data_IF_998856747280
#
_entry.id   IF_998856747280
#
_cell.length_a   1.000
_cell.length_b   1.000
_cell.length_c   1.000
_cell.angle_alpha   90.00
_cell.angle_beta   90.00
_cell.angle_gamma   90.00
#
_symmetry.space_group_name_H-M   'P 1'
#
loop_
_entity.id
_entity.type
_entity.pdbx_description
1 polymer ?
#
# COMPACT_ATOMS: atom_id res chain seq x y z
N UNK A 1 6.80 41.66 -14.56
CA UNK A 1 7.13 40.81 -14.01
C UNK A 1 7.31 39.72 -14.56
N UNK A 2 8.01 38.21 -14.92
CA UNK A 2 7.43 36.93 -16.03
C UNK A 2 6.92 36.00 -14.93
N UNK A 3 5.66 35.62 -16.16
CA UNK A 3 4.85 34.43 -15.74
C UNK A 3 5.33 33.79 -14.73
N UNK A 4 6.65 32.89 -14.57
CA UNK A 4 6.91 32.68 -13.69
C UNK A 4 7.25 32.79 -12.09
N UNK A 5 7.99 34.60 -11.68
CA UNK A 5 7.69 35.04 -10.63
C UNK A 5 6.31 35.38 -10.41
N UNK A 6 4.68 35.69 -11.21
CA UNK A 6 4.17 35.45 -10.73
C UNK A 6 3.18 33.97 -9.97
N UNK A 7 3.77 32.92 -10.98
CA UNK A 7 3.05 31.65 -10.47
C UNK A 7 4.50 31.05 -8.85
N UNK A 8 5.10 31.61 -8.87
CA UNK A 8 5.89 31.63 -7.38
C UNK A 8 5.33 32.23 -6.12
N UNK A 9 4.63 34.06 -6.61
CA UNK A 9 4.05 34.26 -5.74
C UNK A 9 2.70 34.05 -4.69
N UNK A 10 2.36 33.48 -6.44
CA UNK A 10 0.90 32.59 -5.95
C UNK A 10 1.14 31.25 -5.37
N UNK A 11 1.78 30.16 -5.44
CA UNK A 11 2.34 29.20 -4.49
C UNK A 11 2.80 29.76 -3.03
N UNK A 12 3.85 30.83 -3.03
CA UNK A 12 4.29 31.54 -1.87
C UNK A 12 2.72 31.48 -1.04
N UNK A 13 1.88 32.21 -1.77
CA UNK A 13 0.55 32.89 -1.02
C UNK A 13 -0.57 31.62 -0.80
N UNK A 14 -0.93 30.75 -1.52
CA UNK A 14 -1.81 29.73 -1.30
C UNK A 14 -1.01 28.75 0.05
N UNK A 15 0.52 28.73 0.09
CA UNK A 15 1.11 27.84 1.02
C UNK A 15 0.76 28.63 2.34
N UNK A 16 1.04 29.81 2.43
CA UNK A 16 0.85 30.99 3.68
C UNK A 16 0.13 30.93 4.15
N UNK A 17 -1.20 30.63 3.00
CA UNK A 17 -2.63 30.64 3.31
C UNK A 17 -3.03 29.20 4.28
N UNK A 18 -2.74 28.17 3.12
CA UNK A 18 -2.88 26.83 3.97
C UNK A 18 -2.46 26.83 5.45
N UNK A 19 -1.22 27.46 5.39
CA UNK A 19 -0.23 27.25 6.21
C UNK A 19 -1.12 27.73 7.82
N UNK A 20 -1.56 29.03 7.29
CA UNK A 20 -2.42 30.01 8.42
C UNK A 20 -4.07 29.35 8.31
N UNK A 21 -4.79 28.75 7.90
CA UNK A 21 -5.65 27.83 7.65
C UNK A 21 -5.58 26.52 8.96
N UNK A 22 -4.72 25.70 8.42
CA UNK A 22 -4.65 24.96 9.30
C UNK A 22 -3.81 24.91 10.68
N UNK A 23 -3.12 26.07 10.85
CA UNK A 23 -3.02 27.00 12.56
C UNK A 23 -4.28 27.42 13.17
N UNK A 24 -5.10 27.79 12.27
CA UNK A 24 -5.93 28.54 12.52
C UNK A 24 -7.42 27.55 13.22
N UNK A 25 -7.32 26.29 12.18
CA UNK A 25 -8.54 25.18 12.29
C UNK A 25 -7.50 24.06 13.57
N UNK A 26 -6.48 23.76 13.64
CA UNK A 26 -5.36 23.69 14.83
C UNK A 26 -5.66 24.13 16.45
N UNK A 27 -6.01 25.62 16.11
CA UNK A 27 -5.99 26.58 17.70
C UNK A 27 -7.38 25.80 17.99
N UNK A 28 -8.88 25.54 16.78
CA UNK A 28 -10.12 25.65 17.23
C UNK A 28 -10.41 24.53 17.27
N UNK A 29 -9.43 23.41 17.03
CA UNK A 29 -9.82 21.64 17.34
C UNK A 29 -9.36 21.18 18.46
N UNK A 30 -9.47 21.97 19.30
CA UNK A 30 -8.90 21.39 21.06
C UNK A 30 -7.80 20.48 20.86
N UNK A 31 -6.74 20.95 19.97
CA UNK A 31 -5.36 20.08 19.92
C UNK A 31 -4.67 21.03 20.55
N UNK A 32 -3.97 19.91 21.64
CA UNK A 32 -2.52 20.20 22.61
C UNK A 32 -1.21 19.61 22.60
N UNK A 33 -0.48 20.69 21.86
CA UNK A 33 1.18 20.38 21.92
C UNK A 33 1.53 19.84 23.13
N UNK A 34 1.40 19.70 23.93
CA UNK A 34 1.82 19.12 25.55
C UNK A 34 1.21 17.74 25.51
N UNK A 35 0.24 17.51 25.09
CA UNK A 35 -0.21 16.31 25.32
C UNK A 35 0.05 15.42 24.00
N UNK A 36 0.29 15.99 22.86
CA UNK A 36 1.08 15.67 22.11
C UNK A 36 2.28 14.84 21.93
N UNK A 37 3.57 15.90 22.50
CA UNK A 37 4.17 15.41 23.15
C UNK A 37 4.67 14.42 23.94
N UNK A 38 3.62 14.51 24.99
CA UNK A 38 3.54 13.39 26.27
C UNK A 38 3.16 11.97 25.94
N UNK A 39 2.42 11.76 24.16
CA UNK A 39 2.08 10.73 23.90
C UNK A 39 3.54 9.75 23.32
N UNK A 40 4.58 10.53 23.30
CA UNK A 40 6.14 10.25 23.08
C UNK A 40 6.76 9.49 24.61
N UNK A 41 5.81 10.20 25.82
CA UNK A 41 7.02 9.64 27.43
C UNK A 41 6.62 8.59 27.60
N UNK A 42 7.40 7.66 28.21
CA UNK A 42 7.14 6.43 28.31
C UNK A 42 6.98 5.40 27.42
N UNK A 43 6.94 5.38 26.30
CA UNK A 43 6.70 4.30 24.95
C UNK A 43 8.01 3.45 25.06
N UNK A 44 7.82 2.32 25.33
CA UNK A 44 8.18 0.89 25.12
C UNK A 44 8.67 0.69 24.22
N UNK A 45 10.04 0.91 24.34
CA UNK A 45 11.04 0.51 22.89
C UNK A 45 11.08 -0.68 22.18
N UNK A 46 10.99 -1.86 23.30
CA UNK A 46 10.98 -3.24 23.19
C UNK A 46 10.12 -3.64 21.74
N UNK A 47 8.62 -3.01 22.48
CA UNK A 47 7.50 -3.17 21.57
C UNK A 47 7.64 -2.47 20.44
N UNK A 48 7.80 -1.16 20.07
CA UNK A 48 8.25 -0.95 19.10
C UNK A 48 9.28 -1.48 18.25
N UNK A 49 10.68 -1.46 18.69
CA UNK A 49 11.31 -2.34 18.21
C UNK A 49 11.02 -3.78 17.06
N UNK A 50 10.22 -4.15 17.91
CA UNK A 50 9.49 -5.64 17.74
C UNK A 50 8.37 -5.25 16.51
N UNK A 51 7.83 -4.26 16.46
CA UNK A 51 6.88 -3.44 15.31
C UNK A 51 7.59 -3.13 14.19
N UNK A 52 8.44 -2.03 14.50
CA UNK A 52 9.58 -2.18 13.48
C UNK A 52 9.81 -3.10 12.26
N UNK A 53 10.47 -4.26 12.87
CA UNK A 53 10.98 -5.61 12.85
C UNK A 53 10.18 -6.05 11.93
N UNK A 54 9.02 -6.51 12.21
CA UNK A 54 7.46 -7.07 11.81
C UNK A 54 7.50 -6.30 10.37
N UNK A 55 7.62 -5.05 10.50
CA UNK A 55 7.07 -3.72 9.13
C UNK A 55 8.34 -4.28 8.15
N UNK A 56 9.31 -4.77 8.80
CA UNK A 56 10.68 -4.87 7.71
C UNK A 56 10.29 -6.26 7.10
N UNK A 57 9.73 -7.27 7.83
CA UNK A 57 9.72 -8.39 7.54
C UNK A 57 8.35 -8.21 6.12
N UNK A 58 7.38 -7.50 6.30
CA UNK A 58 6.90 -7.59 5.31
C UNK A 58 7.11 -7.61 4.05
N UNK A 59 8.63 -6.38 4.08
CA UNK A 59 8.54 -5.97 2.46
C UNK A 59 9.95 -7.15 1.82
N UNK A 60 10.01 -8.23 3.07
CA UNK A 60 10.60 -9.70 2.41
C UNK A 60 9.46 -10.64 1.79
N UNK A 61 8.22 -10.58 3.34
CA UNK A 61 7.43 -11.32 2.06
C UNK A 61 6.84 -11.13 1.02
N UNK A 62 6.84 -9.91 0.86
CA UNK A 62 6.25 -8.87 -0.69
C UNK A 62 7.01 -9.62 -1.42
N UNK A 63 8.33 -9.51 -1.67
CA UNK A 63 9.45 -9.93 -2.45
C UNK A 63 9.72 -11.44 -2.84
N UNK A 64 9.02 -12.10 -1.43
CA UNK A 64 8.67 -13.86 -1.72
C UNK A 64 7.55 -14.21 -2.43
N UNK A 65 6.08 -13.48 -1.98
CA UNK A 65 5.42 -13.55 -2.69
C UNK A 65 5.65 -13.50 -4.17
N UNK A 66 5.98 -11.57 -4.53
CA UNK A 66 6.75 -12.23 -5.68
C UNK A 66 7.28 -13.23 -6.51
N UNK A 67 8.54 -13.64 -5.99
CA UNK A 67 9.24 -14.91 -5.99
C UNK A 67 8.63 -15.50 -7.42
N UNK A 68 6.76 -16.21 -6.26
CA UNK A 68 6.37 -17.15 -6.37
C UNK A 68 5.33 -16.92 -7.87
N UNK A 69 5.19 -15.41 -7.91
CA UNK A 69 4.37 -15.30 -9.47
C UNK A 69 5.24 -14.96 -10.87
N UNK A 70 6.36 -15.33 -10.07
CA UNK A 70 7.38 -14.88 -10.96
C UNK A 70 8.12 -16.29 -11.79
N UNK A 71 7.97 -17.39 -10.56
CA UNK A 71 8.59 -18.44 -11.22
C UNK A 71 7.92 -19.26 -12.19
N UNK A 72 6.76 -19.17 -12.64
CA UNK A 72 6.34 -20.11 -14.29
C UNK A 72 7.67 -19.52 -14.93
N UNK A 73 7.87 -17.81 -15.14
CA UNK A 73 8.82 -17.26 -16.29
C UNK A 73 9.86 -17.10 -15.94
N UNK A 74 10.64 -17.18 -14.94
CA UNK A 74 12.19 -16.94 -14.42
C UNK A 74 11.90 -18.09 -13.15
N UNK A 75 12.59 -19.16 -13.16
CA UNK A 75 12.77 -20.20 -11.98
C UNK A 75 13.74 -19.82 -11.33
N UNK A 76 15.04 -19.12 -11.32
CA UNK A 76 16.28 -18.92 -11.03
C UNK A 76 16.30 -17.32 -10.15
N UNK A 77 14.63 -16.49 -10.26
CA UNK A 77 14.74 -15.01 -10.04
C UNK A 77 15.39 -14.99 -8.47
N UNK A 78 16.30 -13.86 -8.10
CA UNK A 78 16.94 -13.80 -7.19
C UNK A 78 16.04 -12.95 -6.33
N UNK A 79 15.61 -13.40 -4.58
CA UNK A 79 15.50 -12.74 -3.97
C UNK A 79 15.64 -11.51 -3.53
N UNK A 80 17.25 -11.40 -3.53
CA UNK A 80 17.70 -9.83 -3.05
C UNK A 80 17.47 -9.18 -4.18
N UNK A 81 17.73 -9.43 -5.57
CA UNK A 81 17.06 -8.30 -6.69
C UNK A 81 15.48 -8.25 -6.75
N UNK A 82 14.71 -9.16 -6.46
CA UNK A 82 12.85 -8.85 -6.06
C UNK A 82 13.03 -7.94 -4.43
N UNK A 83 13.97 -8.01 -3.61
CA UNK A 83 13.75 -7.36 -2.11
C UNK A 83 14.09 -5.57 -2.63
N UNK A 84 15.31 -5.82 -3.40
CA UNK A 84 15.79 -4.49 -4.02
C UNK A 84 14.70 -3.74 -4.74
N UNK A 85 14.55 -4.14 -5.90
CA UNK A 85 12.90 -3.59 -6.58
C UNK A 85 11.94 -3.40 -5.54
N UNK A 86 11.94 -3.83 -4.65
CA UNK A 86 10.18 -3.69 -3.51
C UNK A 86 10.92 -2.59 -2.96
N UNK A 87 12.12 -2.49 -2.24
CA UNK A 87 11.97 -1.61 -1.61
C UNK A 87 12.38 0.00 -2.12
N UNK A 88 12.81 -0.52 -3.46
CA UNK A 88 12.93 1.34 -4.15
C UNK A 88 12.17 1.24 -4.48
N UNK A 89 10.85 0.74 -4.90
CA UNK A 89 9.74 0.58 -5.54
C UNK A 89 8.60 1.45 -4.63
N UNK A 90 8.44 1.06 -2.86
CA UNK A 90 7.77 1.51 -2.13
C UNK A 90 8.23 2.60 -1.47
N UNK A 91 9.95 2.64 -1.70
CA UNK A 91 10.37 4.65 -1.28
C UNK A 91 9.71 5.31 -2.63
N UNK A 92 10.03 4.90 -3.94
CA UNK A 92 9.22 5.93 -5.15
C UNK A 92 7.21 5.93 -4.66
N UNK A 93 6.67 5.20 -4.11
CA UNK A 93 5.29 4.85 -3.95
C UNK A 93 5.11 6.10 -2.85
N UNK A 94 5.93 6.25 -1.64
CA UNK A 94 5.93 7.26 -0.22
C UNK A 94 6.46 8.63 -1.13
N UNK A 95 7.41 9.04 -1.62
CA UNK A 95 7.88 10.13 -2.47
C UNK A 95 6.97 10.70 -3.67
N UNK A 96 6.42 9.54 -4.36
CA UNK A 96 5.85 10.29 -5.65
C UNK A 96 4.25 9.76 -5.80
N UNK A 97 3.81 8.86 -4.67
CA UNK A 97 2.32 8.29 -4.68
C UNK A 97 2.12 7.58 -5.55
N UNK A 98 0.83 7.30 -6.33
CA UNK A 98 0.48 6.55 -7.32
C UNK A 98 1.31 5.98 -8.54
N UNK A 99 1.92 7.75 -8.74
CA UNK A 99 3.18 7.48 -9.88
C UNK A 99 4.36 6.80 -9.13
N UNK A 100 4.25 6.54 -8.45
CA UNK A 100 5.36 5.40 -7.91
C UNK A 100 5.39 3.79 -8.05
N UNK A 101 4.34 3.65 -8.58
CA UNK A 101 3.37 2.72 -8.10
C UNK A 101 3.98 1.31 -9.33
N UNK A 102 3.88 2.02 -11.07
CA UNK A 102 5.07 1.08 -11.68
C UNK A 102 6.26 0.89 -11.27
N UNK A 103 6.84 1.67 -10.38
CA UNK A 103 8.82 1.55 -10.43
C UNK A 103 9.21 0.33 -10.28
N UNK A 104 8.18 -0.62 -9.15
CA UNK A 104 8.59 -1.81 -8.63
C UNK A 104 8.04 -3.41 -9.68
N UNK A 105 7.12 -3.04 -10.59
CA UNK A 105 7.34 -4.01 -12.02
C UNK A 105 8.55 -3.83 -12.87
N UNK A 106 8.35 -2.25 -12.92
CA UNK A 106 9.39 -2.28 -14.18
C UNK A 106 11.01 -2.24 -13.30
N UNK A 107 11.72 -2.21 -12.41
CA UNK A 107 12.63 -2.53 -11.82
C UNK A 107 12.96 -4.46 -11.92
N UNK A 108 11.52 -5.02 -11.95
CA UNK A 108 11.97 -6.55 -11.71
C UNK A 108 11.95 -6.69 -13.11
N UNK A 109 11.22 -6.41 -14.56
CA UNK A 109 10.91 -6.77 -15.47
C UNK A 109 12.64 -6.57 -16.08
N UNK A 110 13.76 -5.11 -15.81
CA UNK A 110 14.41 -5.08 -16.40
C UNK A 110 15.77 -6.15 -15.48
N UNK A 111 15.76 -6.43 -14.29
CA UNK A 111 16.63 -7.01 -13.41
C UNK A 111 16.52 -8.32 -13.93
N UNK A 112 15.03 -8.96 -13.75
CA UNK A 112 15.00 -10.10 -14.44
C UNK A 112 14.99 -10.41 -15.91
N UNK A 113 14.72 -9.68 -16.54
CA UNK A 113 15.00 -9.87 -18.14
C UNK A 113 13.68 -10.57 -18.62
N UNK A 114 12.40 -10.03 -17.58
CA UNK A 114 11.10 -10.36 -18.58
C UNK A 114 10.30 -9.41 -18.44
N UNK A 115 9.37 -9.27 -19.59
CA UNK A 115 8.40 -8.46 -20.21
C UNK A 115 7.71 -7.32 -18.84
N UNK A 116 7.96 -6.57 -19.28
CA UNK A 116 7.60 -5.13 -18.07
C UNK A 116 5.58 -5.47 -17.81
N UNK A 117 4.78 -6.00 -18.97
CA UNK A 117 3.47 -6.20 -19.29
C UNK A 117 2.99 -7.54 -18.31
N UNK A 118 4.12 -8.13 -17.82
CA UNK A 118 4.07 -9.55 -17.08
C UNK A 118 4.51 -9.16 -16.05
N UNK A 119 4.84 -8.07 -15.45
CA UNK A 119 4.94 -7.86 -14.29
C UNK A 119 3.92 -6.44 -13.92
N UNK A 120 3.09 -6.13 -14.72
CA UNK A 120 1.96 -5.39 -14.18
C UNK A 120 0.67 -6.41 -14.17
N UNK A 121 1.05 -7.43 -14.92
CA UNK A 121 -0.04 -8.24 -14.24
C UNK A 121 -0.15 -9.09 -13.18
N UNK A 122 1.15 -9.15 -12.58
CA UNK A 122 1.47 -9.81 -10.98
C UNK A 122 1.33 -8.56 -10.60
N UNK A 123 1.68 -7.53 -10.40
CA UNK A 123 1.05 -6.30 -9.61
C UNK A 123 -0.07 -6.21 -9.32
N UNK A 124 -1.23 -6.43 -10.74
CA UNK A 124 -2.68 -6.26 -10.77
C UNK A 124 -3.38 -7.44 -9.81
N UNK A 125 -2.70 -8.81 -9.52
CA UNK A 125 -2.78 -9.90 -9.18
C UNK A 125 -2.45 -9.27 -7.68
N UNK A 126 -1.30 -9.07 -7.16
CA UNK A 126 -0.90 -8.39 -5.79
C UNK A 126 -1.95 -7.47 -5.17
N UNK A 127 -2.47 -6.36 -5.70
CA UNK A 127 -3.29 -5.69 -5.51
C UNK A 127 -4.69 -6.06 -5.44
N UNK A 128 -5.48 -6.61 -6.01
CA UNK A 128 -6.33 -7.81 -6.08
C UNK A 128 -6.60 -8.09 -4.65
N UNK A 129 -5.74 -9.32 -4.16
CA UNK A 129 -5.39 -10.14 -3.81
C UNK A 129 -5.41 -9.21 -1.94
N UNK A 130 -4.99 -8.47 -1.88
CA UNK A 130 -4.37 -7.25 -0.83
C UNK A 130 -5.96 -6.71 -0.55
N UNK A 131 -6.34 -6.04 -2.04
CA UNK A 131 -7.89 -5.91 -1.67
C UNK A 131 -8.50 -6.47 -0.82
N UNK A 132 -8.38 -7.73 -1.35
CA UNK A 132 -9.74 -8.79 -1.01
C UNK A 132 -9.46 -8.77 0.49
N UNK A 133 -8.26 -8.83 1.13
CA UNK A 133 -7.83 -9.42 2.49
C UNK A 133 -8.24 -7.76 3.22
N UNK A 134 -7.99 -6.71 2.81
CA UNK A 134 -8.32 -5.61 3.05
C UNK A 134 -10.14 -5.78 3.39
N UNK A 135 -10.94 -5.97 2.69
CA UNK A 135 -12.15 -5.58 2.73
C UNK A 135 -12.42 -7.30 3.64
N UNK A 136 -11.81 -8.34 3.79
CA UNK A 136 -12.19 -9.06 4.73
C UNK A 136 -12.04 -8.92 6.10
N UNK A 137 -10.71 -8.42 6.21
CA UNK A 137 -10.23 -7.58 7.50
C UNK A 137 -11.02 -6.77 7.84
N UNK A 138 -11.71 -5.69 7.25
CA UNK A 138 -12.46 -4.48 7.35
C UNK A 138 -14.10 -5.13 7.65
N UNK A 139 -14.47 -6.30 6.92
CA UNK A 139 -15.82 -6.70 6.93
C UNK A 139 -15.99 -7.70 8.54
N UNK A 140 -14.92 -8.13 8.76
CA UNK A 140 -14.43 -8.79 10.85
C UNK A 140 -14.76 -7.57 11.40
N UNK A 141 -14.16 -6.34 11.32
CA UNK A 141 -14.07 -5.20 12.36
C UNK A 141 -15.41 -4.96 12.24
N UNK A 142 -16.29 -4.57 10.88
CA UNK A 142 -17.79 -4.06 11.12
C UNK A 142 -18.55 -4.67 11.87
N UNK A 143 -18.43 -6.10 11.62
CA UNK A 143 -19.10 -7.12 12.79
C UNK A 143 -18.66 -7.14 14.37
N UNK A 144 -17.73 -6.74 14.56
CA UNK A 144 -17.30 -6.81 16.07
C UNK A 144 -18.29 -5.57 16.50
N UNK A 145 -18.03 -4.96 15.84
CA UNK A 145 -18.29 -2.88 15.95
C UNK A 145 -19.96 -3.33 16.10
N UNK A 146 -20.23 -3.94 15.46
CA UNK A 146 -21.92 -4.12 15.14
C UNK A 146 -22.46 -4.86 16.83
N UNK A 147 -21.60 -5.44 17.01
CA UNK A 147 -22.11 -6.42 18.01
C UNK A 147 -21.35 -6.00 20.05
N UNK A 148 -20.54 -4.85 19.95
CA UNK A 148 -20.35 -4.08 20.59
C UNK A 148 -21.45 -3.55 21.13
N UNK A 149 -21.90 -3.56 22.54
CA UNK A 149 -22.60 -2.57 23.02
C UNK A 149 -22.51 -0.69 22.98
N UNK A 150 -22.06 -0.20 21.74
CA UNK A 150 -22.09 0.86 21.50
C UNK A 150 -22.87 1.18 20.73
N UNK A 151 -24.04 1.48 20.66
CA UNK A 151 -24.94 2.24 20.18
C UNK A 151 -24.41 3.32 19.14
N UNK A 152 -24.38 2.86 18.32
CA UNK A 152 -23.67 3.95 16.83
C UNK A 152 -25.07 5.01 16.73
N UNK A 153 -24.60 5.61 17.59
CA UNK A 153 -25.63 7.09 16.76
C UNK A 153 -25.48 7.29 15.13
N UNK A 154 -27.31 7.90 15.17
CA UNK A 154 -27.66 8.12 13.61
C UNK A 154 -26.72 8.28 12.67
N UNK A 155 -25.65 8.99 12.80
CA UNK A 155 -24.38 9.26 11.63
C UNK A 155 -23.09 8.12 11.59
N UNK A 156 -22.96 7.82 12.99
CA UNK A 156 -22.10 6.09 12.50
C UNK A 156 -22.68 5.30 11.84
N UNK A 157 -23.94 5.24 12.18
CA UNK A 157 -24.92 3.92 11.79
C UNK A 157 -24.99 4.21 10.32
N UNK A 158 -24.99 5.14 9.66
CA UNK A 158 -25.17 5.44 8.16
C UNK A 158 -23.56 5.11 7.63
N UNK A 159 -22.84 5.68 8.27
CA UNK A 159 -21.19 5.51 7.95
C UNK A 159 -20.62 4.56 8.20
N UNK A 160 -21.51 3.39 8.84
CA UNK A 160 -20.93 1.94 9.14
C UNK A 160 -22.17 1.19 7.83
N UNK A 161 -23.31 1.84 7.83
CA UNK A 161 -23.92 0.94 6.35
C UNK A 161 -23.15 1.39 4.58
N UNK A 162 -22.72 2.77 4.91
CA UNK A 162 -22.21 2.86 3.47
C UNK A 162 -20.81 2.46 3.34
N UNK A 163 -19.88 2.36 4.32
CA UNK A 163 -18.56 2.02 4.32
C UNK A 163 -18.82 -0.11 4.30
N UNK A 164 -20.39 -0.84 4.48
CA UNK A 164 -20.20 -2.28 4.22
C UNK A 164 -20.75 -2.40 2.86
N UNK A 165 -21.88 -1.54 2.29
CA UNK A 165 -21.54 -1.66 1.01
C UNK A 165 -20.89 -1.13 -0.32
N UNK A 166 -20.39 0.17 0.03
CA UNK A 166 -19.12 0.09 -0.89
C UNK A 166 -18.16 -0.89 -0.82
N UNK A 167 -17.89 -1.64 0.48
CA UNK A 167 -16.78 -2.53 0.87
C UNK A 167 -17.42 -4.05 0.35
N UNK A 168 -18.41 -4.03 0.15
CA UNK A 168 -19.04 -5.49 -0.40
C UNK A 168 -19.31 -5.22 -1.92
N UNK A 169 -19.64 -4.24 -2.71
CA UNK A 169 -19.39 -4.21 -4.18
C UNK A 169 -17.93 -3.71 -4.46
N UNK A 170 -16.73 -3.58 -3.47
CA UNK A 170 -15.39 -2.93 -3.91
C UNK A 170 -14.84 -4.92 -4.24
N UNK A 171 -15.30 -5.32 -3.18
CA UNK A 171 -15.23 -6.98 -2.84
C UNK A 171 -15.65 -7.68 -3.85
N UNK A 172 -17.25 -7.31 -4.69
CA UNK A 172 -17.52 -8.32 -5.77
C UNK A 172 -16.50 -7.78 -7.15
N UNK A 173 -16.22 -6.71 -7.38
CA UNK A 173 -15.42 -6.40 -8.09
C UNK A 173 -14.45 -6.74 -8.48
N UNK A 174 -13.78 -6.96 -7.20
CA UNK A 174 -12.13 -7.27 -7.29
C UNK A 174 -12.36 -9.17 -7.46
N UNK A 175 -12.88 -9.57 -6.93
CA UNK A 175 -13.66 -10.68 -7.46
C UNK A 175 -13.86 -11.52 -8.60
N UNK A 176 -14.83 -10.19 -9.43
CA UNK A 176 -14.59 -10.76 -10.73
C UNK A 176 -13.75 -10.83 -11.60
N UNK A 177 -12.69 -9.54 -11.11
CA UNK A 177 -11.85 -9.26 -11.79
C UNK A 177 -10.67 -10.72 -12.02
N UNK A 178 -10.88 -10.75 -10.42
CA UNK A 178 -9.98 -11.90 -10.25
C UNK A 178 -10.48 -13.12 -11.29
N UNK A 179 -11.40 -13.77 -11.44
CA UNK A 179 -11.73 -14.15 -11.88
C UNK A 179 -11.69 -14.25 -13.60
N UNK A 180 -12.65 -12.94 -13.77
CA UNK A 180 -12.07 -12.79 -15.30
C UNK A 180 -11.09 -12.83 -16.03
N UNK A 181 -9.59 -12.60 -15.00
CA UNK A 181 -8.34 -12.79 -15.32
C UNK A 181 -7.91 -13.95 -15.70
N UNK A 182 -8.60 -14.90 -14.43
CA UNK A 182 -8.72 -16.21 -14.48
C UNK A 182 -8.82 -17.17 -15.42
N UNK A 183 -9.76 -16.22 -15.98
CA UNK A 183 -11.17 -16.76 -17.21
C UNK A 183 -10.07 -16.35 -18.72
N UNK A 184 -9.52 -15.65 -18.75
CA UNK A 184 -8.83 -14.95 -20.19
C UNK A 184 -7.94 -15.89 -20.14
N UNK A 185 -8.62 -17.13 -21.90
CA UNK A 185 -8.27 -17.81 -22.02
C UNK A 185 -7.90 -16.93 -23.57
N UNK A 186 -7.07 -17.67 -24.23
CA UNK A 186 -6.83 -17.51 -25.43
C UNK A 186 -7.85 -16.79 -26.69
N UNK A 187 -8.91 -17.27 -25.93
CA UNK A 187 -10.42 -16.98 -26.80
C UNK A 187 -10.76 -15.33 -26.44
N UNK A 188 -10.75 -15.01 -25.49
CA UNK A 188 -10.58 -13.53 -24.83
C UNK A 188 -9.55 -12.58 -25.92
N UNK A 189 -8.34 -13.41 -25.69
CA UNK A 189 -6.90 -12.37 -26.60
C UNK A 189 -8.08 -12.40 -28.25
N UNK A 190 -7.87 -13.37 -28.60
CA UNK A 190 -8.37 -13.71 -30.33
C UNK A 190 -9.69 -12.72 -30.62
N UNK A 191 -10.49 -12.94 -29.72
CA UNK A 191 -11.72 -11.78 -29.85
C UNK A 191 -11.05 -10.52 -29.76
N UNK A 192 -10.15 -10.13 -28.82
CA UNK A 192 -9.66 -8.19 -28.30
C UNK A 192 -8.67 -8.32 -29.86
N UNK A 193 -8.17 -9.19 -30.17
CA UNK A 193 -7.29 -8.74 -31.10
C UNK A 193 -7.92 -8.68 -32.93
N UNK A 194 -8.96 -9.76 -32.84
CA UNK A 194 -10.52 -9.42 -34.09
C UNK A 194 -11.35 -7.94 -33.90
N UNK A 195 -11.55 -7.41 -32.45
CA UNK A 195 -11.91 -6.22 -32.43
C UNK A 195 -11.24 -4.96 -32.38
N UNK A 196 -9.72 -5.59 -32.48
CA UNK A 196 -9.14 -4.06 -32.76
C UNK A 196 -7.97 -4.43 -34.01
N UNK A 197 -8.78 -5.32 -35.38
CA UNK A 197 -8.18 -4.91 -36.49
C UNK A 197 -8.36 -4.29 -37.29
N UNK A 198 -9.05 -3.17 -37.02
CA UNK A 198 -9.43 -1.92 -37.94
C UNK A 198 -8.44 -0.95 -37.58
N UNK A 199 -7.18 -1.46 -36.77
CA UNK A 199 -5.72 -0.59 -36.75
C UNK A 199 -4.91 -0.89 -37.83
N UNK A 200 -3.75 -0.10 -37.93
CA UNK A 200 -2.68 -0.70 -38.53
C UNK A 200 -1.68 -1.90 -38.10
N UNK A 201 -1.45 -2.75 -38.93
CA UNK A 201 -0.93 -3.65 -38.72
C UNK A 201 0.21 -3.97 -37.44
N UNK A 202 1.31 -2.13 -38.07
CA UNK A 202 2.29 -2.69 -36.86
C UNK A 202 1.94 -2.05 -35.19
N UNK A 203 0.34 -1.89 -34.97
CA UNK A 203 0.00 -1.27 -33.68
C UNK A 203 -0.55 -3.05 -33.48
N UNK A 204 -1.46 -3.44 -34.45
CA UNK A 204 -2.02 -4.60 -33.70
C UNK A 204 -0.97 -5.86 -33.18
N UNK A 205 0.24 -5.92 -34.06
CA UNK A 205 1.16 -6.86 -33.47
C UNK A 205 2.06 -5.93 -32.26
N UNK A 206 2.54 -4.51 -32.22
CA UNK A 206 2.88 -4.40 -30.63
C UNK A 206 1.63 -5.25 -29.58
N UNK A 207 0.32 -4.65 -29.78
CA UNK A 207 -0.47 -5.10 -29.03
C UNK A 207 -0.59 -6.39 -28.74
N UNK A 208 -0.52 -7.00 -29.47
CA UNK A 208 -0.68 -8.36 -28.99
C UNK A 208 0.48 -8.85 -28.60
N UNK A 209 2.17 -8.85 -28.80
CA UNK A 209 3.16 -8.86 -27.86
C UNK A 209 2.82 -7.97 -26.75
N UNK A 210 2.14 -7.81 -26.36
CA UNK A 210 1.58 -6.76 -24.77
C UNK A 210 0.88 -8.26 -24.32
N UNK A 211 -0.24 -8.28 -25.01
CA UNK A 211 -1.67 -9.21 -24.65
C UNK A 211 -0.70 -10.82 -23.77
N UNK A 212 0.27 -11.30 -24.96
CA UNK A 212 0.78 -12.29 -24.97
C UNK A 212 1.53 -12.30 -23.69
N UNK A 213 2.27 -11.13 -23.41
CA UNK A 213 2.76 -11.11 -22.32
C UNK A 213 2.34 -10.99 -20.92
N UNK A 214 1.43 -10.03 -21.30
CA UNK A 214 0.07 -9.82 -19.98
C UNK A 214 -0.29 -11.53 -19.92
N UNK A 215 -0.68 -12.52 -20.24
CA UNK A 215 -1.05 -13.55 -20.05
C UNK A 215 -0.16 -14.57 -19.50
N UNK A 216 0.84 -14.44 -20.04
CA UNK A 216 2.58 -14.84 -19.28
C UNK A 216 2.27 -14.51 -17.83
N UNK A 217 2.28 -13.36 -17.67
CA UNK A 217 2.16 -13.19 -16.08
C UNK A 217 1.22 -13.28 -15.15
N UNK A 218 0.32 -13.66 -15.83
CA UNK A 218 -1.12 -14.48 -15.09
C UNK A 218 -1.22 -15.71 -15.04
N UNK A 219 -0.37 -16.45 -15.85
CA UNK A 219 -0.01 -17.68 -15.65
C UNK A 219 0.13 -18.90 -14.29
N UNK A 220 0.87 -17.67 -13.26
CA UNK A 220 1.06 -18.00 -11.85
C UNK A 220 -0.23 -17.93 -11.04
N UNK A 221 -1.59 -17.81 -11.61
CA UNK A 221 -2.99 -17.40 -11.05
C UNK A 221 -3.43 -19.53 -11.31
N UNK A 222 -3.25 -19.92 -12.54
CA UNK A 222 -3.48 -20.71 -13.15
C UNK A 222 -3.45 -22.34 -12.62
N UNK A 223 -2.02 -22.13 -11.92
CA UNK A 223 -1.50 -23.73 -11.02
C UNK A 223 -2.42 -23.08 -9.76
N UNK A 224 -2.87 -24.57 -9.68
CA UNK A 224 -3.62 -24.61 -8.20
C UNK A 224 -2.64 -24.53 -7.07
N UNK A 225 -1.13 -25.11 -7.35
CA UNK A 225 -0.31 -24.99 -5.99
C UNK A 225 0.39 -23.38 -5.71
N UNK A 226 0.34 -23.07 -7.24
CA UNK A 226 1.08 -21.54 -7.29
C UNK A 226 0.27 -20.96 -6.87
N UNK A 227 -1.18 -21.07 -6.83
CA UNK A 227 -2.40 -19.98 -6.60
C UNK A 227 -2.80 -19.81 -4.84
N UNK A 228 -2.30 -21.67 -4.32
CA UNK A 228 -2.46 -22.09 -2.80
C UNK A 228 -1.41 -21.25 -2.43
N UNK A 229 -0.28 -21.18 -2.93
CA UNK A 229 1.13 -19.95 -1.80
C UNK A 229 0.51 -18.88 -2.28
N UNK A 230 -0.26 -18.29 -3.24
CA UNK A 230 -0.37 -16.77 -3.28
C UNK A 230 -1.13 -16.53 -2.65
N UNK A 231 -2.12 -17.01 -2.18
CA UNK A 231 -3.23 -16.82 -1.03
C UNK A 231 -2.70 -16.83 0.26
N UNK A 232 -1.62 -18.16 0.41
CA UNK A 232 -1.30 -18.70 2.36
C UNK A 232 -0.31 -17.27 2.24
N UNK A 233 0.72 -17.09 1.59
CA UNK A 233 1.41 -15.55 1.50
C UNK A 233 0.80 -14.77 1.98
N UNK A 234 -0.44 -14.35 1.15
CA UNK A 234 -0.88 -13.51 1.37
C UNK A 234 -1.54 -13.28 2.19
N UNK A 235 -2.09 -14.60 3.26
CA UNK A 235 -2.76 -14.54 4.36
C UNK A 235 -1.68 -14.34 5.43
N UNK A 236 -0.41 -14.79 5.47
CA UNK A 236 1.02 -14.08 6.47
C UNK A 236 1.22 -13.07 6.12
N UNK A 237 1.47 -12.93 4.86
CA UNK A 237 1.59 -11.09 5.26
C UNK A 237 0.92 -10.23 6.09
N UNK A 238 -0.70 -10.51 5.75
CA UNK A 238 -1.60 -9.66 6.74
C UNK A 238 -1.61 -10.32 8.56
N UNK A 239 -0.96 -11.41 8.57
CA UNK A 239 -0.89 -11.74 9.59
C UNK A 239 0.12 -11.15 10.42
N UNK A 240 1.04 -11.14 9.67
CA UNK A 240 2.93 -9.83 10.03
C UNK A 240 2.11 -8.73 10.49
N UNK A 241 1.29 -8.36 9.43
CA UNK A 241 1.07 -6.74 9.45
C UNK A 241 0.13 -6.48 10.93
N UNK A 242 -0.87 -7.27 11.35
CA UNK A 242 -2.00 -7.61 12.08
C UNK A 242 -0.70 -7.56 13.54
N UNK A 243 0.04 -8.08 13.40
CA UNK A 243 0.80 -8.28 14.37
C UNK A 243 2.12 -7.45 14.98
N UNK A 244 2.33 -6.67 13.63
CA UNK A 244 2.87 -5.27 14.19
C UNK A 244 2.10 -4.42 13.95
N UNK A 245 0.84 -4.22 14.20
CA UNK A 245 0.11 -3.53 14.57
C UNK A 245 -0.37 -3.41 16.00
N UNK A 246 -0.58 -5.01 16.39
CA UNK A 246 -0.53 -4.77 17.91
C UNK A 246 0.37 -4.75 18.73
N UNK A 247 1.72 -4.96 18.21
CA UNK A 247 3.35 -4.80 18.60
C UNK A 247 3.13 -3.23 19.37
N UNK A 248 2.91 -2.09 17.75
CA UNK A 248 3.09 -0.86 17.75
C UNK A 248 1.75 -0.29 18.85
N UNK A 249 0.89 -0.92 19.21
CA UNK A 249 -0.35 -0.22 20.14
C UNK A 249 0.25 -0.82 21.66
N UNK A 250 0.48 -1.83 21.41
CA UNK A 250 1.57 -2.43 23.17
C UNK A 250 2.27 -1.41 23.57
N UNK A 251 3.19 -0.47 22.17
CA UNK A 251 4.42 0.55 22.97
C UNK A 251 3.95 1.49 23.45
N UNK A 252 2.74 1.98 22.93
CA UNK A 252 1.83 3.06 23.74
C UNK A 252 0.99 2.49 24.61
N UNK A 253 1.10 3.52 25.84
CA UNK A 253 0.43 3.69 27.21
C UNK A 253 -0.87 3.42 27.34
N UNK A 254 -0.84 5.03 26.23
CA UNK A 254 -2.58 5.11 25.77
C UNK A 254 -3.24 3.85 24.99
N UNK A 255 -2.50 3.37 24.52
CA UNK A 255 -3.13 1.83 23.90
C UNK A 255 -2.61 0.94 24.33
N UNK A 256 -2.03 0.54 25.41
CA UNK A 256 -1.35 -0.77 25.56
C UNK A 256 -2.28 -1.67 25.78
N UNK A 257 -3.80 -1.25 26.24
CA UNK A 257 -4.71 -1.78 26.73
C UNK A 257 -5.43 -2.71 25.32
N UNK A 258 -5.08 -2.07 24.77
CA UNK A 258 -6.09 -2.64 23.33
C UNK A 258 -5.95 -4.23 22.89
N UNK A 259 -6.63 -4.77 22.94
CA UNK A 259 -7.02 -6.29 22.47
C UNK A 259 -6.69 -6.42 21.46
N UNK A 260 -6.59 -7.72 20.45
CA UNK A 260 -6.12 -7.70 19.53
C UNK A 260 -7.51 -7.70 18.68
N UNK A 261 -8.83 -7.60 18.97
CA UNK A 261 -9.82 -7.56 18.12
C UNK A 261 -10.07 -6.17 18.08
N UNK A 262 -9.43 -5.07 18.94
CA UNK A 262 -9.26 -3.66 19.03
C UNK A 262 -8.67 -3.42 17.52
N UNK A 263 -7.14 -4.61 17.78
CA UNK A 263 -6.33 -3.34 16.82
C UNK A 263 -6.24 -3.65 15.52
N UNK A 264 -7.34 -5.08 15.35
CA UNK A 264 -7.81 -5.41 14.27
C UNK A 264 -8.90 -4.39 13.39
N UNK A 265 -9.85 -3.87 14.49
CA UNK A 265 -10.76 -2.98 13.98
C UNK A 265 -10.17 -1.63 13.77
N UNK A 266 -8.88 -1.21 14.33
CA UNK A 266 -8.58 0.01 13.68
C UNK A 266 -7.57 -0.35 12.11
N UNK A 267 -6.98 -1.50 12.26
CA UNK A 267 -6.21 -2.13 11.04
C UNK A 267 -6.81 -2.44 9.66
N UNK A 268 -8.30 -2.46 9.75
CA UNK A 268 -9.56 -2.16 9.09
C UNK A 268 -9.69 -0.93 8.21
N UNK A 269 -10.48 0.23 8.95
CA UNK A 269 -10.17 1.30 8.97
C UNK A 269 -8.94 1.84 8.22
N UNK A 270 -7.73 1.71 8.75
CA UNK A 270 -6.21 2.19 8.03
C UNK A 270 -6.06 1.83 7.01
N UNK A 271 -6.52 0.39 6.87
CA UNK A 271 -6.05 -0.12 5.44
C UNK A 271 -6.79 0.40 4.43
N UNK A 272 -8.20 0.88 4.79
CA UNK A 272 -8.83 1.26 3.31
C UNK A 272 -8.91 2.71 3.05
N UNK A 273 -8.28 3.84 4.67
CA UNK A 273 -7.90 4.85 4.86
C UNK A 273 -6.68 5.37 3.83
N UNK A 274 -5.70 4.35 4.17
CA UNK A 274 -4.53 3.93 3.40
C UNK A 274 -4.72 4.05 1.91
N UNK A 275 -5.71 3.75 1.71
CA UNK A 275 -5.86 4.15 -0.32
C UNK A 275 -5.92 5.45 -0.93
N UNK A 276 -6.02 6.67 0.15
CA UNK A 276 -6.36 7.52 -0.16
C UNK A 276 -4.76 8.61 0.69
N UNK A 277 -3.46 8.27 0.03
CA UNK A 277 -2.39 9.00 0.64
C UNK A 277 -2.11 10.29 -0.29
N UNK A 278 -1.17 11.34 0.43
CA UNK A 278 -0.64 12.74 -0.23
C UNK A 278 0.78 12.05 -0.86
N UNK A 279 1.04 12.26 -1.69
CA UNK A 279 3.05 11.94 -1.61
C UNK A 279 3.63 12.87 -0.31
N UNK A 280 4.82 12.11 -0.21
CA UNK A 280 5.66 12.63 0.85
C UNK A 280 5.06 12.82 2.25
N UNK A 281 3.66 13.25 2.26
CA UNK A 281 2.98 13.23 3.79
C UNK A 281 2.30 12.41 4.37
N UNK A 282 2.14 11.61 3.61
CA UNK A 282 0.97 11.00 4.42
C UNK A 282 -1.03 11.13 3.73
N UNK A 283 -1.62 11.25 5.10
CA UNK A 283 -2.65 11.94 5.24
C UNK A 283 -3.66 10.72 5.56
N UNK A 284 -4.31 9.97 4.73
CA UNK A 284 -5.42 8.65 4.98
C UNK A 284 -5.88 8.08 6.19
N UNK A 285 -4.33 7.20 5.89
CA UNK A 285 -4.14 6.23 7.26
C UNK A 285 -3.95 7.18 8.89
N UNK A 286 -3.64 8.70 8.87
CA UNK A 286 -3.30 9.12 9.57
C UNK A 286 -4.93 9.49 10.58
N UNK A 287 -5.41 9.98 9.08
CA UNK A 287 -6.91 10.21 9.38
C UNK A 287 -7.63 9.21 9.70
N UNK A 288 -7.94 8.13 9.40
CA UNK A 288 -8.45 6.90 9.56
C UNK A 288 -8.08 6.64 11.19
N UNK A 289 -6.65 6.30 11.84
CA UNK A 289 -5.96 6.08 13.03
C UNK A 289 -6.29 6.96 13.70
N UNK A 290 -6.09 8.44 13.88
CA UNK A 290 -7.24 9.75 14.58
C UNK A 290 -8.18 9.34 14.74
N UNK A 291 -9.08 8.93 13.81
CA UNK A 291 -10.65 8.99 13.79
C UNK A 291 -11.19 7.70 14.89
N UNK A 292 -10.78 6.79 14.69
CA UNK A 292 -11.20 5.47 15.00
C UNK A 292 -10.47 5.91 16.68
N UNK A 293 -9.32 6.00 16.71
CA UNK A 293 -8.53 6.09 18.45
C UNK A 293 -9.47 7.24 18.64
N UNK A 294 -10.23 8.61 18.33
CA UNK A 294 -11.19 9.39 18.85
C UNK A 294 -11.78 8.61 19.24
N UNK A 295 -12.99 8.34 18.46
CA UNK A 295 -14.30 8.12 18.33
C UNK A 295 -14.82 6.33 19.03
N UNK A 296 -13.93 5.51 18.77
CA UNK A 296 -14.12 4.24 19.46
C UNK A 296 -13.37 3.72 20.97
N UNK A 297 -12.47 4.51 20.63
CA UNK A 297 -11.39 4.41 22.04
C UNK A 297 -11.51 5.74 22.74
N UNK A 298 -12.07 6.78 22.55
CA UNK A 298 -12.21 8.11 23.40
C UNK A 298 -10.41 8.91 23.66
N UNK A 299 -10.18 8.33 22.99
CA UNK A 299 -8.43 9.12 22.78
C UNK A 299 -8.78 10.50 22.77
N UNK A 300 -7.62 11.39 23.83
CA UNK A 300 -7.58 12.74 23.00
C UNK A 300 -7.00 13.62 21.61
N UNK A 301 -7.45 13.87 20.98
CA UNK A 301 -7.05 14.34 19.60
C UNK A 301 -5.60 14.73 19.31
N UNK A 302 -4.65 15.03 20.26
CA UNK A 302 -3.81 15.25 20.30
C UNK A 302 -2.70 14.13 20.31
N UNK A 303 -3.40 13.06 21.39
CA UNK A 303 -2.38 11.64 21.63
C UNK A 303 -2.74 11.20 20.62
N UNK A 304 -3.66 10.80 20.08
CA UNK A 304 -4.33 10.42 18.50
C UNK A 304 -3.73 10.38 17.77
N UNK A 305 -3.31 11.93 17.48
CA UNK A 305 -2.51 12.51 16.12
C UNK A 305 -0.67 11.80 16.29
N UNK A 306 -0.11 11.74 17.77
CA UNK A 306 0.58 11.33 18.02
C UNK A 306 0.91 9.89 17.30
N UNK A 307 0.20 9.67 18.28
CA UNK A 307 -0.07 7.68 17.97
C UNK A 307 -0.06 7.45 16.03
N UNK A 308 -0.70 7.69 15.51
CA UNK A 308 -1.10 7.73 14.19
C UNK A 308 0.14 8.40 13.05
N UNK A 309 0.75 9.11 13.49
CA UNK A 309 1.81 9.78 12.84
C UNK A 309 2.93 8.95 13.28
N UNK A 310 3.74 8.29 14.06
CA UNK A 310 4.53 7.21 14.05
C UNK A 310 4.31 6.46 13.78
N UNK A 311 2.62 5.23 13.61
CA UNK A 311 2.22 4.15 13.26
C UNK A 311 2.74 4.44 11.22
N UNK A 312 2.32 5.57 10.97
CA UNK A 312 2.63 6.39 9.33
C UNK A 312 4.17 6.02 9.32
N UNK A 313 5.12 6.95 9.88
CA UNK A 313 6.29 6.48 9.55
C UNK A 313 6.83 4.98 9.74
N UNK A 314 6.26 4.49 10.92
CA UNK A 314 7.16 2.91 11.26
C UNK A 314 6.69 2.17 9.87
N UNK A 315 4.96 2.48 9.23
CA UNK A 315 4.73 1.78 8.19
C UNK A 315 5.11 1.82 6.95
N UNK A 316 5.48 3.28 6.46
CA UNK A 316 5.84 3.59 5.43
C UNK A 316 6.73 4.43 4.88
N UNK A 317 7.01 5.05 5.85
CA UNK A 317 8.83 6.12 5.83
C UNK A 317 9.58 5.66 6.02
N UNK A 318 10.19 4.53 6.99
CA UNK A 318 10.89 3.73 7.44
C UNK A 318 11.80 3.03 6.56
N UNK A 319 10.96 2.65 5.15
CA UNK A 319 11.43 1.66 3.89
C UNK A 319 12.11 3.29 2.95
N UNK A 320 12.49 4.21 3.46
CA UNK A 320 13.10 4.99 2.05
C UNK A 320 14.39 4.98 2.31
N UNK A 321 15.48 5.41 3.79
CA UNK A 321 16.56 5.40 3.57
C UNK A 321 17.13 4.15 3.23
N UNK A 322 16.21 3.22 3.32
CA UNK A 322 16.99 1.80 2.55
C UNK A 322 16.69 1.53 0.87
N UNK A 323 15.32 2.00 0.87
CA UNK A 323 15.35 2.42 -0.77
C UNK A 323 15.90 2.95 -1.88
N UNK A 324 16.59 4.39 -0.63
CA UNK A 324 17.42 5.71 -1.59
C UNK A 324 18.78 4.90 -1.56
N UNK A 325 19.31 4.66 -0.26
CA UNK A 325 20.35 3.56 -0.18
C UNK A 325 20.70 3.01 -1.39
N UNK A 326 19.70 1.60 -1.43
CA UNK A 326 19.95 0.84 -2.51
C UNK A 326 19.59 1.12 -3.66
N UNK A 327 18.93 2.48 -4.33
CA UNK A 327 18.81 3.21 -5.56
C UNK A 327 20.24 3.70 -5.82
N UNK A 328 20.97 4.65 -5.16
CA UNK A 328 22.07 4.76 -4.91
C UNK A 328 23.23 4.43 -5.50
N UNK A 329 23.32 2.94 -5.07
CA UNK A 329 24.22 1.82 -4.99
C UNK A 329 23.81 0.92 -6.42
N UNK A 330 22.96 0.99 -6.97
CA UNK A 330 22.51 0.38 -8.15
C UNK A 330 22.70 1.55 -9.22
N UNK A 331 22.18 2.41 -9.04
CA UNK A 331 22.96 3.75 -9.74
C UNK A 331 24.03 4.24 -10.12
N UNK A 332 25.18 3.44 -9.23
CA UNK A 332 26.92 3.57 -9.15
C UNK A 332 27.26 2.01 -9.90
N UNK A 333 26.47 0.80 -9.54
CA UNK A 333 26.65 -0.49 -10.51
C UNK A 333 26.40 -0.43 -11.93
N UNK A 334 25.02 0.46 -12.86
CA UNK A 334 24.50 1.07 -13.49
C UNK A 334 25.68 1.80 -14.85
N UNK A 335 26.53 2.57 -14.14
CA UNK A 335 27.08 3.50 -14.74
C UNK A 335 28.45 2.62 -14.85
N UNK A 336 29.15 2.00 -14.01
CA UNK A 336 30.24 1.42 -13.92
C UNK A 336 29.82 0.04 -14.97
N UNK A 337 29.21 -0.34 -15.37
CA UNK A 337 28.85 -1.67 -16.66
C UNK A 337 28.61 -0.73 -17.87
N UNK A 338 28.31 0.35 -17.84
CA UNK A 338 28.44 1.17 -19.29
C UNK A 338 29.75 1.43 -19.86
N UNK A 339 30.55 2.21 -19.05
CA UNK A 339 31.53 2.75 -19.03
C UNK A 339 32.44 1.37 -19.84
N UNK A 340 32.45 0.17 -19.20
CA UNK A 340 33.07 -1.52 -19.86
C UNK A 340 32.50 -1.48 -21.15
N UNK A 341 31.35 -1.31 -21.45
CA UNK A 341 31.27 -1.79 -22.76
C UNK A 341 31.44 -0.34 -23.54
N UNK A 342 31.98 0.26 -23.44
CA UNK A 342 32.37 1.59 -24.24
C UNK A 342 34.26 1.42 -24.34
N UNK A 343 34.80 0.69 -23.47
CA UNK A 343 36.66 0.50 -24.07
C UNK A 343 36.75 -0.93 -24.44
#
# INVERSE_FOLDING_TARGET
MTRKHLGIAVAAFAAVGFAAYAVWRLRDSGFSWTEFAASFYHVDWSWLALAFSLVMATYVGRALRWEIMLRPLRKDASLWRLFTATAIGFTAVVLFGRAGEPVRPYLIAKKEGVSFSSQIAAWIVERILDLLMVLLIFGVALTQVSHSAIRPGPRTSVVLQVGGYTAGLTGAISLAILIGLRQFRSSVHQRLIRALSFLPERIVAKIQTILVSFEEGMQSTRGGWTTFLLVAYTVIEWLVIAAAYYCFFRAFPATAMLRLTDVVIVLGFVAFGSALQIPGVGGGMQIATVLVLTEFFSLGLSTASGIALILWIISFVTIVPIGLALAFHEGIKWRSLRHLEQS
#
